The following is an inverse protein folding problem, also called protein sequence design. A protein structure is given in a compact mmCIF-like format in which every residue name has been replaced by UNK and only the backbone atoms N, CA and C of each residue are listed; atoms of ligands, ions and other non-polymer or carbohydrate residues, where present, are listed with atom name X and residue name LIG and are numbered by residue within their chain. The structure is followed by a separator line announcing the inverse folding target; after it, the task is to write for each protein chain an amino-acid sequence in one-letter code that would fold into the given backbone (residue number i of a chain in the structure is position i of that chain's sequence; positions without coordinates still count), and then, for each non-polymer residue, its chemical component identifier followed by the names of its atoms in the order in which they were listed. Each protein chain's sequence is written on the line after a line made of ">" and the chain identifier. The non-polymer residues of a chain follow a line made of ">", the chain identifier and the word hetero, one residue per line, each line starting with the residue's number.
data_IF_337610891476
#
_entry.id   IF_337610891476
#
_cell.length_a   1.000
_cell.length_b   1.000
_cell.length_c   1.000
_cell.angle_alpha   90.00
_cell.angle_beta   90.00
_cell.angle_gamma   90.00
#
_symmetry.space_group_name_H-M   'P 1'
#
loop_
_entity.id
_entity.type
_entity.pdbx_description
1 polymer ?
#
# COMPACT_ATOMS: atom_id res chain seq x y z
N UNK A 1 -11.86 27.79 12.87
CA UNK A 1 -12.88 28.46 13.48
C UNK A 1 -12.34 27.87 15.15
N UNK A 2 -12.23 28.71 15.91
CA UNK A 2 -11.82 28.19 17.55
C UNK A 2 -13.39 27.07 18.22
N UNK A 3 -12.87 26.16 19.18
CA UNK A 3 -13.84 25.28 19.41
C UNK A 3 -15.15 25.74 20.15
N UNK A 4 -14.97 27.10 20.65
CA UNK A 4 -16.16 28.11 21.48
C UNK A 4 -17.42 28.25 19.91
N UNK A 5 -16.41 28.87 18.47
CA UNK A 5 -17.27 29.35 17.75
C UNK A 5 -17.99 28.22 17.05
N UNK A 6 -17.50 27.02 16.94
CA UNK A 6 -18.21 25.61 16.75
C UNK A 6 -19.67 25.45 17.01
N UNK A 7 -19.75 25.96 18.26
CA UNK A 7 -21.27 26.00 18.56
C UNK A 7 -22.15 26.82 17.89
N UNK A 8 -21.93 27.41 17.05
CA UNK A 8 -22.61 28.39 15.62
C UNK A 8 -22.88 27.45 14.71
N UNK A 9 -21.76 26.60 14.27
CA UNK A 9 -22.27 25.94 13.33
C UNK A 9 -23.06 24.32 13.82
N UNK A 10 -22.91 23.55 14.92
CA UNK A 10 -23.23 22.78 15.46
C UNK A 10 -23.72 22.56 17.16
N UNK A 11 -24.55 22.61 17.31
CA UNK A 11 -25.29 22.62 19.06
C UNK A 11 -24.54 21.52 19.50
N UNK A 12 -24.22 20.50 19.13
CA UNK A 12 -23.63 19.42 19.84
C UNK A 12 -22.40 18.92 19.76
N UNK A 13 -21.56 19.96 19.01
CA UNK A 13 -20.27 20.34 18.90
C UNK A 13 -20.07 20.75 20.72
N UNK A 14 -18.60 19.25 20.58
CA UNK A 14 -18.14 19.65 22.39
C UNK A 14 -16.92 20.82 22.61
N UNK A 15 -17.23 21.85 23.18
CA UNK A 15 -16.07 23.04 23.25
C UNK A 15 -15.20 22.67 24.07
N UNK A 16 -14.82 21.97 24.58
CA UNK A 16 -13.91 21.11 25.25
C UNK A 16 -13.15 20.46 24.30
N UNK A 17 -12.89 20.23 22.99
CA UNK A 17 -12.65 19.30 22.06
C UNK A 17 -11.40 20.74 22.06
N UNK A 18 -10.85 21.74 22.83
CA UNK A 18 -9.40 22.36 22.60
C UNK A 18 -8.40 22.11 22.07
N UNK A 19 -7.63 20.59 22.31
CA UNK A 19 -6.71 19.98 22.29
C UNK A 19 -6.98 19.54 20.18
N UNK A 20 -5.56 20.61 19.96
CA UNK A 20 -5.96 21.32 18.27
C UNK A 20 -6.18 22.48 18.17
N UNK A 21 -6.69 23.50 18.74
CA UNK A 21 -6.97 24.36 18.72
C UNK A 21 -8.24 24.68 17.75
N UNK A 22 -7.75 25.25 15.98
CA UNK A 22 -8.76 25.69 15.53
C UNK A 22 -8.89 24.78 14.84
N UNK A 23 -10.40 24.61 13.76
CA UNK A 23 -10.64 23.64 13.08
C UNK A 23 -11.04 23.82 11.93
N UNK A 24 -11.28 23.60 10.78
CA UNK A 24 -12.02 23.79 9.54
C UNK A 24 -13.73 23.01 9.67
N UNK A 25 -14.62 24.15 9.78
CA UNK A 25 -16.17 23.35 9.80
C UNK A 25 -16.50 23.63 8.07
N UNK A 26 -17.45 22.55 7.91
CA UNK A 26 -17.84 22.48 6.52
C UNK A 26 -19.21 22.36 7.22
N UNK A 27 -20.37 23.36 6.57
CA UNK A 27 -21.49 23.14 6.33
C UNK A 27 -22.52 22.32 5.38
N UNK A 28 -22.50 21.61 5.78
CA UNK A 28 -23.18 20.22 4.73
C UNK A 28 -24.52 21.26 3.65
N UNK A 29 -24.43 20.33 2.89
CA UNK A 29 -25.96 20.76 2.30
C UNK A 29 -26.51 19.58 1.50
N UNK A 30 -27.18 18.87 2.10
CA UNK A 30 -28.00 17.25 1.75
C UNK A 30 -29.28 17.64 1.26
N UNK A 31 -29.79 16.85 0.37
CA UNK A 31 -30.74 17.04 -1.08
C UNK A 31 -30.15 17.91 -2.07
N UNK A 32 -28.85 17.40 -2.28
CA UNK A 32 -28.13 17.94 -3.23
C UNK A 32 -27.88 16.96 -4.42
N UNK A 33 -27.31 17.27 -5.45
CA UNK A 33 -26.74 16.23 -6.53
C UNK A 33 -25.06 16.19 -6.64
N UNK A 34 -24.56 14.82 -6.39
CA UNK A 34 -23.07 14.40 -6.53
C UNK A 34 -22.47 15.10 -5.08
N UNK A 35 -21.46 15.81 -5.13
CA UNK A 35 -20.49 15.93 -3.61
C UNK A 35 -20.18 17.36 -4.19
N UNK A 36 -19.81 18.14 -3.31
CA UNK A 36 -19.10 19.53 -3.33
C UNK A 36 -17.34 19.64 -2.96
N UNK A 37 -16.84 20.24 -3.33
CA UNK A 37 -15.31 20.21 -3.10
C UNK A 37 -15.30 21.18 -1.16
N UNK A 38 -15.17 20.51 -0.46
CA UNK A 38 -14.93 21.09 0.90
C UNK A 38 -13.62 21.63 1.38
N UNK A 39 -12.88 21.12 0.97
CA UNK A 39 -11.24 21.47 0.66
C UNK A 39 -10.31 20.96 -0.01
N UNK A 40 -9.51 21.73 -0.66
CA UNK A 40 -8.21 21.44 -1.51
C UNK A 40 -6.93 22.35 -1.70
N UNK A 41 -5.88 21.44 -1.85
CA UNK A 41 -4.31 22.28 -1.62
C UNK A 41 -3.73 21.72 -3.28
N UNK A 42 -2.90 22.79 -3.90
CA UNK A 42 -1.78 22.18 -4.40
C UNK A 42 -0.27 22.08 -3.66
N UNK A 43 0.19 20.77 -3.52
CA UNK A 43 1.15 20.42 -2.84
C UNK A 43 2.56 20.20 -4.14
N UNK A 44 3.56 20.44 -3.40
CA UNK A 44 4.70 20.27 -3.96
C UNK A 44 5.48 19.06 -3.11
N UNK A 45 6.07 18.04 -3.47
CA UNK A 45 6.62 16.83 -3.60
C UNK A 45 7.44 16.18 -4.59
N UNK A 46 8.22 15.18 -3.53
CA UNK A 46 9.24 14.89 -4.75
C UNK A 46 9.26 13.72 -5.11
N UNK A 47 9.34 13.74 -6.45
CA UNK A 47 9.10 12.47 -7.50
C UNK A 47 9.84 11.03 -6.93
N UNK A 48 9.53 9.90 -7.29
CA UNK A 48 9.92 8.40 -6.50
C UNK A 48 9.83 8.27 -5.41
N UNK A 49 9.48 9.51 -4.45
CA UNK A 49 8.84 9.31 -2.88
C UNK A 49 8.01 9.00 -2.39
N UNK A 50 7.50 8.34 -1.42
CA UNK A 50 6.18 8.23 -0.75
C UNK A 50 5.58 9.50 0.08
N UNK A 51 4.73 9.44 0.48
CA UNK A 51 4.15 10.26 1.37
C UNK A 51 2.69 9.74 2.13
N UNK A 52 2.97 9.91 3.41
CA UNK A 52 1.58 9.90 3.79
C UNK A 52 0.19 11.07 4.00
N UNK A 53 -0.62 10.57 3.64
CA UNK A 53 -1.67 11.48 3.87
C UNK A 53 -2.69 10.93 4.83
N UNK A 54 -2.78 12.38 6.09
CA UNK A 54 -3.87 11.97 6.86
C UNK A 54 -4.91 13.55 7.09
N UNK A 55 -6.28 13.02 7.51
CA UNK A 55 -6.50 14.24 7.91
C UNK A 55 -7.83 13.62 9.03
N UNK A 56 -7.71 14.38 9.97
CA UNK A 56 -8.88 14.31 11.14
C UNK A 56 -10.59 14.36 11.13
N UNK A 57 -11.25 13.72 11.27
CA UNK A 57 -12.50 13.82 10.29
C UNK A 57 -13.49 13.49 11.80
N UNK A 58 -14.61 14.76 11.68
CA UNK A 58 -15.97 14.13 12.60
C UNK A 58 -17.22 15.06 12.26
N UNK A 59 -18.06 14.26 12.12
CA UNK A 59 -19.19 14.50 11.58
C UNK A 59 -19.65 15.48 13.12
N UNK A 60 -20.94 16.39 12.64
CA UNK A 60 -21.80 17.37 13.25
C UNK A 60 -22.82 16.79 13.20
N UNK A 61 -23.22 16.68 14.36
CA UNK A 61 -24.82 15.81 14.06
C UNK A 61 -25.84 16.65 14.51
N UNK A 62 -27.17 16.38 13.62
CA UNK A 62 -28.02 17.35 14.23
C UNK A 62 -29.24 16.53 14.69
N UNK A 63 -30.23 17.08 14.84
CA UNK A 63 -31.45 16.65 16.04
C UNK A 63 -32.23 15.82 15.08
N UNK A 64 -32.15 15.71 14.07
CA UNK A 64 -33.48 15.38 13.23
C UNK A 64 -32.80 14.59 11.72
N UNK A 65 -33.15 13.61 11.49
CA UNK A 65 -32.71 12.58 10.50
C UNK A 65 -31.38 12.90 9.59
N UNK A 66 -30.52 12.62 11.32
CA UNK A 66 -29.04 12.94 10.94
C UNK A 66 -28.14 12.18 9.72
N UNK A 67 -28.03 13.05 8.49
CA UNK A 67 -27.29 12.20 7.72
C UNK A 67 -25.62 12.15 8.36
N UNK A 68 -24.85 11.19 8.15
CA UNK A 68 -23.71 10.99 8.32
C UNK A 68 -22.74 11.61 6.55
N UNK A 69 -21.25 12.25 7.06
CA UNK A 69 -21.08 12.76 5.93
C UNK A 69 -20.26 11.60 5.44
N UNK A 70 -20.86 11.47 4.07
CA UNK A 70 -19.62 10.70 3.01
C UNK A 70 -18.45 11.59 2.45
N UNK A 71 -17.11 11.54 2.41
CA UNK A 71 -16.29 11.67 2.26
C UNK A 71 -15.33 11.45 0.97
N UNK A 72 -15.23 11.26 0.02
CA UNK A 72 -14.09 11.16 -0.84
C UNK A 72 -12.91 11.99 -0.99
N UNK A 73 -11.97 11.63 -0.88
CA UNK A 73 -10.15 12.10 -1.26
C UNK A 73 -9.83 12.02 -2.24
N UNK A 74 -9.53 12.94 -3.14
CA UNK A 74 -9.49 12.63 -4.07
C UNK A 74 -7.46 13.31 -4.69
N UNK A 75 -6.73 12.66 -5.04
CA UNK A 75 -5.50 13.30 -5.46
C UNK A 75 -4.88 12.90 -7.01
N UNK A 76 -4.42 14.29 -7.58
CA UNK A 76 -3.64 14.10 -8.84
C UNK A 76 -2.67 13.01 -9.38
N UNK A 77 -2.65 11.73 -8.37
CA UNK A 77 -1.69 11.17 -9.03
C UNK A 77 -2.78 9.54 -8.99
N UNK A 78 -3.27 8.96 -10.15
CA UNK A 78 -4.01 8.03 -10.15
C UNK A 78 -3.48 7.05 -9.20
N UNK A 79 -5.21 5.79 -8.71
CA UNK A 79 -4.86 5.24 -7.77
C UNK A 79 -4.81 4.92 -6.90
N UNK A 80 -4.72 5.90 -6.34
CA UNK A 80 -5.00 6.20 -4.65
C UNK A 80 -6.33 7.10 -3.95
N UNK A 81 -6.95 7.51 -5.06
CA UNK A 81 -8.42 7.99 -4.47
C UNK A 81 -9.03 7.34 -3.23
N UNK A 82 -9.63 7.65 -2.35
CA UNK A 82 -9.98 7.01 -1.09
C UNK A 82 -11.95 7.53 -1.47
N UNK A 83 -12.69 6.66 -1.83
CA UNK A 83 -14.01 6.72 -2.35
C UNK A 83 -15.13 6.54 -0.98
N UNK A 84 -15.95 6.90 -0.47
CA UNK A 84 -17.12 7.20 -0.07
C UNK A 84 -16.64 6.37 1.46
N UNK A 85 -15.74 7.67 2.33
CA UNK A 85 -15.80 7.53 3.63
C UNK A 85 -16.29 7.95 4.56
N UNK A 86 -17.54 6.82 5.22
CA UNK A 86 -18.66 7.41 5.97
C UNK A 86 -17.53 7.73 7.29
N UNK A 87 -18.08 9.44 7.58
CA UNK A 87 -17.66 9.61 8.93
C UNK A 87 -18.60 9.30 10.57
N UNK A 88 -18.44 8.56 10.99
CA UNK A 88 -19.61 8.21 11.77
C UNK A 88 -18.43 8.19 13.27
N UNK A 89 -19.17 9.26 14.44
CA UNK A 89 -18.08 9.28 15.66
C UNK A 89 -19.49 9.98 16.49
N UNK A 90 -19.34 9.20 17.19
CA UNK A 90 -20.38 9.88 18.70
C UNK A 90 -19.98 10.87 18.83
N UNK A 91 -21.82 12.00 19.31
CA UNK A 91 -22.13 13.08 19.47
C UNK A 91 -21.70 13.38 21.20
N UNK A 92 -21.01 14.62 21.28
CA UNK A 92 -20.55 15.88 22.00
C UNK A 92 -19.44 14.78 22.86
N UNK A 93 -18.55 14.33 22.14
CA UNK A 93 -17.27 13.07 22.19
C UNK A 93 -15.87 13.72 21.48
N UNK A 94 -14.89 14.34 22.11
CA UNK A 94 -13.60 14.79 21.30
C UNK A 94 -13.34 13.66 20.03
N UNK A 95 -13.97 12.67 20.05
CA UNK A 95 -13.65 11.39 19.28
C UNK A 95 -13.44 12.07 17.76
N UNK A 96 -11.95 11.72 16.94
CA UNK A 96 -12.05 11.78 15.81
C UNK A 96 -11.60 10.34 15.17
N UNK A 97 -12.18 10.39 14.05
CA UNK A 97 -12.21 9.70 12.57
C UNK A 97 -10.87 9.77 11.82
N UNK A 98 -9.85 9.40 11.92
CA UNK A 98 -8.68 9.31 11.31
C UNK A 98 -9.27 8.52 9.63
N UNK A 99 -8.45 9.76 8.84
CA UNK A 99 -9.01 9.04 7.22
C UNK A 99 -7.55 9.55 6.42
N UNK A 100 -6.47 8.07 5.97
CA UNK A 100 -5.26 8.11 6.10
C UNK A 100 -5.13 7.53 4.50
N UNK A 101 -4.32 7.81 3.77
CA UNK A 101 -3.56 6.93 2.55
C UNK A 101 -1.84 7.37 2.30
N UNK A 102 -1.78 6.28 2.17
CA UNK A 102 0.09 6.26 1.23
C UNK A 102 0.33 6.04 -0.07
N UNK A 103 0.89 7.58 -0.50
CA UNK A 103 0.90 7.39 -1.76
C UNK A 103 2.13 7.05 -2.46
N UNK A 104 2.18 7.17 -3.95
CA UNK A 104 3.53 7.17 -4.15
C UNK A 104 3.78 7.92 -5.27
N UNK A 105 5.00 8.92 -4.94
CA UNK A 105 5.18 9.74 -6.79
C UNK A 105 5.40 9.03 -7.64
N UNK A 106 5.35 9.61 -8.94
CA UNK A 106 5.69 9.31 -9.83
C UNK A 106 6.79 9.27 -9.79
N UNK A 107 7.96 8.14 -10.60
CA UNK A 107 9.20 7.86 -11.01
C UNK A 107 9.59 9.20 -11.52
N UNK A 108 11.58 9.42 -11.28
CA UNK A 108 12.06 10.04 -11.58
C UNK A 108 12.26 11.17 -10.44
N UNK A 109 13.49 11.95 -11.04
CA UNK A 109 13.94 13.21 -10.37
C UNK A 109 13.41 14.34 -9.92
N UNK A 110 13.77 15.41 -8.66
CA UNK A 110 13.07 16.81 -8.63
C UNK A 110 11.66 16.96 -8.57
N UNK A 111 10.59 17.78 -8.58
CA UNK A 111 9.79 18.29 -8.21
C UNK A 111 8.14 17.33 -8.91
N UNK A 112 7.32 17.25 -8.44
CA UNK A 112 5.84 16.74 -8.77
C UNK A 112 4.80 17.89 -8.00
N UNK A 113 3.91 18.56 -8.78
CA UNK A 113 3.17 19.15 -8.45
C UNK A 113 1.78 18.36 -7.97
N UNK A 114 1.65 18.05 -7.10
CA UNK A 114 -0.15 17.31 -6.59
C UNK A 114 -0.96 17.79 -6.25
N UNK A 115 -2.13 17.94 -6.69
CA UNK A 115 -3.36 18.37 -6.24
C UNK A 115 -4.27 17.44 -4.95
N UNK A 116 -4.87 17.67 -3.86
CA UNK A 116 -5.13 16.72 -2.99
C UNK A 116 -6.74 17.72 -2.86
N UNK A 117 -7.53 16.74 -2.99
CA UNK A 117 -9.53 17.39 -2.99
C UNK A 117 -9.65 16.45 -1.91
N UNK A 118 -10.81 17.33 -1.02
CA UNK A 118 -12.03 16.39 -0.01
C UNK A 118 -13.03 17.05 -0.60
N UNK A 119 -13.90 15.87 -0.70
CA UNK A 119 -15.25 15.96 -1.46
C UNK A 119 -16.01 15.82 -0.28
N UNK A 120 -17.15 16.10 -0.42
CA UNK A 120 -18.38 15.88 0.78
C UNK A 120 -19.48 15.45 -0.46
N UNK A 121 -20.12 14.40 0.23
CA UNK A 121 -21.36 14.10 -0.72
C UNK A 121 -22.73 14.63 0.08
N UNK A 122 -23.51 15.31 -0.86
CA UNK A 122 -24.62 15.85 -0.44
C UNK A 122 -26.16 15.58 -1.26
N UNK A 123 -26.06 14.14 -1.69
CA UNK A 123 -26.65 13.27 -1.83
C UNK A 123 -27.79 12.58 -0.67
N UNK A 124 -27.38 12.81 0.18
CA UNK A 124 -28.26 12.46 1.47
C UNK A 124 -29.64 13.05 1.68
N UNK A 125 -30.45 13.05 2.32
CA UNK A 125 -31.86 13.34 2.24
C UNK A 125 -32.07 13.30 3.86
N UNK A 126 -32.31 14.59 4.36
CA UNK A 126 -32.20 14.17 6.13
C UNK A 126 -31.37 15.79 6.24
N UNK A 127 -31.39 16.27 7.42
CA UNK A 127 -30.63 17.65 8.01
C UNK A 127 -29.01 16.73 8.53
N UNK A 128 -28.20 17.19 8.62
CA UNK A 128 -26.99 17.08 8.75
C UNK A 128 -25.81 16.87 8.15
N UNK A 129 -24.58 15.96 7.31
CA UNK A 129 -23.93 15.99 6.46
C UNK A 129 -22.34 16.89 7.22
N UNK A 130 -22.85 17.80 7.59
CA UNK A 130 -22.30 18.50 8.57
C UNK A 130 -20.60 17.97 8.44
N UNK A 131 -19.67 18.53 8.56
CA UNK A 131 -17.91 18.30 8.94
C UNK A 131 -17.27 18.96 9.37
N UNK A 132 -16.48 18.58 10.54
CA UNK A 132 -15.25 19.26 11.18
C UNK A 132 -13.93 18.59 10.30
N UNK A 133 -13.21 18.96 10.06
CA UNK A 133 -11.47 18.54 9.44
C UNK A 133 -10.68 19.28 9.99
N UNK A 134 -9.46 18.51 11.06
CA UNK A 134 -8.33 18.87 11.69
C UNK A 134 -7.22 18.18 11.25
N UNK A 135 -6.15 18.38 11.61
CA UNK A 135 -4.87 17.46 11.53
C UNK A 135 -4.42 17.46 9.97
N UNK A 136 -5.06 18.53 9.46
CA UNK A 136 -4.53 17.76 7.66
C UNK A 136 -2.98 17.65 7.53
N UNK A 137 -2.38 16.46 7.18
CA UNK A 137 -0.60 16.52 7.48
C UNK A 137 -0.31 15.47 6.17
N UNK A 138 0.51 15.66 5.25
CA UNK A 138 1.47 15.00 4.06
C UNK A 138 2.77 14.93 4.64
N UNK A 139 3.29 13.45 4.57
CA UNK A 139 4.76 14.03 5.42
C UNK A 139 5.32 13.05 4.49
N UNK A 140 6.69 12.63 4.30
CA UNK A 140 7.28 12.29 3.32
C UNK A 140 7.22 11.20 4.56
N UNK A 141 7.34 9.50 3.99
CA UNK A 141 7.64 8.40 4.77
C UNK A 141 9.03 8.14 4.07
N UNK A 142 10.25 7.85 5.23
CA UNK A 142 11.62 7.06 4.68
C UNK A 142 10.88 5.84 3.78
N UNK A 143 11.55 5.66 3.14
CA UNK A 143 11.74 4.18 2.45
C UNK A 143 11.96 3.12 3.79
N UNK A 144 11.75 1.95 3.17
CA UNK A 144 12.00 0.72 4.42
C UNK A 144 13.79 0.54 4.31
N UNK A 145 14.77 0.35 5.65
CA UNK A 145 15.84 0.42 5.47
C UNK A 145 16.32 -0.62 4.14
N UNK A 146 17.83 -0.16 3.33
CA UNK A 146 18.21 -1.09 2.65
C UNK A 146 18.86 -2.47 3.13
N UNK A 147 18.90 -2.78 4.39
CA UNK A 147 19.74 -4.13 4.80
C UNK A 147 18.30 -4.59 5.31
N UNK A 148 16.94 -4.30 5.10
CA UNK A 148 16.01 -5.14 5.37
C UNK A 148 15.68 -6.03 3.84
N UNK A 149 15.93 -4.83 2.77
CA UNK A 149 15.69 -5.49 1.71
C UNK A 149 16.53 -6.54 0.89
N UNK A 150 17.69 -6.75 1.62
CA UNK A 150 18.94 -7.56 0.83
C UNK A 150 18.50 -8.63 1.29
N UNK A 151 18.16 -9.92 0.10
CA UNK A 151 18.63 -11.43 0.18
C UNK A 151 19.99 -12.21 -0.81
N UNK A 152 19.85 -13.56 -0.22
CA UNK A 152 20.77 -14.35 -1.05
C UNK A 152 19.89 -15.09 -1.90
N UNK A 153 20.45 -15.62 -2.86
CA UNK A 153 19.83 -16.43 -4.00
C UNK A 153 20.46 -17.38 -4.08
N UNK A 154 20.55 -18.83 -2.59
CA UNK A 154 21.49 -19.77 -3.48
C UNK A 154 20.64 -20.50 -4.08
N UNK A 155 21.44 -21.26 -5.54
CA UNK A 155 21.55 -22.78 -6.23
C UNK A 155 20.92 -23.78 -5.77
N UNK A 156 19.67 -24.70 -6.32
CA UNK A 156 19.40 -25.50 -5.73
C UNK A 156 19.37 -26.45 -7.00
N UNK A 157 18.94 -28.09 -6.81
CA UNK A 157 18.64 -28.80 -8.20
C UNK A 157 19.09 -28.10 -9.64
N UNK A 158 20.56 -28.24 -9.59
CA UNK A 158 21.51 -27.68 -10.80
C UNK A 158 21.71 -29.14 -11.23
N UNK A 159 21.55 -28.93 -12.98
CA UNK A 159 21.51 -29.97 -14.02
C UNK A 159 22.30 -29.03 -15.11
N UNK A 160 22.92 -30.17 -16.03
CA UNK A 160 23.11 -28.87 -16.82
C UNK A 160 22.56 -28.47 -17.91
N UNK A 161 21.31 -27.83 -17.76
CA UNK A 161 20.67 -27.17 -18.57
C UNK A 161 19.77 -26.46 -17.67
N UNK A 162 19.60 -26.53 -16.42
CA UNK A 162 18.82 -25.91 -15.84
C UNK A 162 19.07 -25.57 -14.08
N UNK A 163 18.85 -24.84 -13.20
CA UNK A 163 19.08 -25.21 -12.00
C UNK A 163 17.49 -24.17 -11.33
N UNK A 164 17.29 -24.51 -9.91
CA UNK A 164 16.37 -24.03 -9.31
C UNK A 164 17.57 -22.86 -8.77
N UNK A 165 16.54 -21.99 -7.81
CA UNK A 165 16.64 -20.39 -7.11
C UNK A 165 15.70 -20.80 -5.18
N UNK A 166 16.65 -20.28 -4.34
CA UNK A 166 15.81 -20.21 -3.02
C UNK A 166 16.16 -18.57 -2.55
N UNK A 167 15.22 -18.08 -2.62
CA UNK A 167 15.27 -16.43 -2.31
C UNK A 167 15.24 -16.19 -0.43
N UNK A 168 16.18 -15.96 0.07
CA UNK A 168 16.93 -16.03 1.24
C UNK A 168 16.82 -14.37 2.17
N UNK A 169 15.89 -13.50 2.27
CA UNK A 169 15.95 -12.28 2.89
C UNK A 169 16.93 -12.32 4.19
N UNK A 170 17.71 -11.41 4.03
CA UNK A 170 18.38 -11.27 4.95
C UNK A 170 18.00 -10.94 6.48
N UNK A 171 17.19 -10.09 6.65
CA UNK A 171 16.66 -9.65 7.90
C UNK A 171 15.10 -10.86 8.11
N UNK A 172 14.76 -10.59 9.29
CA UNK A 172 13.22 -11.06 9.05
C UNK A 172 12.17 -10.37 9.14
N UNK A 173 11.15 -10.60 8.56
CA UNK A 173 9.89 -9.93 8.46
C UNK A 173 9.55 -9.41 9.45
N UNK A 174 9.44 -8.11 10.06
CA UNK A 174 8.79 -7.48 11.35
C UNK A 174 7.70 -7.33 11.51
N UNK A 175 6.67 -7.10 12.39
CA UNK A 175 5.16 -6.94 12.48
C UNK A 175 4.83 -5.37 11.89
N UNK A 176 3.73 -5.61 11.22
CA UNK A 176 2.99 -4.72 10.50
C UNK A 176 3.57 -4.21 9.24
N UNK A 177 4.79 -5.27 8.61
CA UNK A 177 5.49 -5.08 7.73
C UNK A 177 5.25 -6.53 6.52
N UNK A 178 5.01 -6.26 5.19
CA UNK A 178 4.49 -6.98 3.88
C UNK A 178 5.69 -6.95 2.99
N UNK A 179 6.05 -8.00 2.20
CA UNK A 179 6.66 -8.33 1.26
C UNK A 179 6.35 -8.73 0.30
N UNK A 180 7.16 -8.53 -0.76
CA UNK A 180 6.44 -9.31 -2.17
C UNK A 180 7.86 -9.94 -3.33
N UNK A 181 8.01 -10.78 -3.86
CA UNK A 181 8.66 -11.32 -4.91
C UNK A 181 8.48 -11.11 -6.45
N UNK A 182 9.17 -10.49 -7.08
CA UNK A 182 9.16 -10.57 -8.59
C UNK A 182 10.01 -11.19 -9.07
N UNK A 183 9.86 -11.87 -10.28
CA UNK A 183 11.20 -12.91 -11.15
C UNK A 183 10.62 -12.20 -12.50
N UNK A 184 11.99 -12.05 -13.61
CA UNK A 184 11.92 -11.98 -14.83
C UNK A 184 12.84 -12.60 -15.61
N UNK A 185 12.53 -13.34 -16.64
CA UNK A 185 13.67 -13.30 -17.92
C UNK A 185 13.97 -11.87 -18.44
N UNK A 186 15.58 -11.43 -18.91
CA UNK A 186 15.95 -10.03 -18.85
C UNK A 186 16.29 -10.47 -20.42
N UNK A 187 16.80 -9.63 -21.20
CA UNK A 187 17.24 -9.64 -22.56
C UNK A 187 18.53 -8.94 -22.29
N UNK A 188 19.26 -8.69 -23.24
CA UNK A 188 20.66 -8.43 -23.47
C UNK A 188 20.99 -6.78 -23.33
N UNK A 189 19.76 -5.87 -23.01
CA UNK A 189 19.65 -4.95 -23.01
C UNK A 189 19.45 -4.83 -21.45
N UNK A 190 18.97 -5.58 -20.60
CA UNK A 190 18.52 -5.60 -19.30
C UNK A 190 16.43 -5.34 -19.08
N UNK A 191 16.12 -5.28 -20.16
CA UNK A 191 14.73 -5.15 -20.90
C UNK A 191 13.97 -6.54 -19.96
N UNK A 192 12.75 -6.46 -19.31
CA UNK A 192 11.93 -7.95 -18.66
C UNK A 192 11.36 -8.39 -20.36
N UNK A 193 11.65 -9.80 -20.23
CA UNK A 193 11.43 -10.61 -21.46
C UNK A 193 9.60 -10.84 -21.36
N UNK A 194 9.07 -10.21 -22.49
CA UNK A 194 7.32 -10.32 -22.36
C UNK A 194 6.87 -11.68 -22.25
N UNK A 195 6.09 -11.29 -21.46
CA UNK A 195 5.36 -12.77 -21.23
C UNK A 195 6.00 -13.46 -19.72
N UNK A 196 7.28 -13.38 -19.37
CA UNK A 196 8.26 -14.25 -18.25
C UNK A 196 7.72 -13.85 -16.93
N UNK A 197 7.27 -12.22 -17.11
CA UNK A 197 7.30 -11.97 -15.34
C UNK A 197 6.39 -12.59 -14.46
N UNK A 198 6.58 -12.45 -13.06
CA UNK A 198 5.32 -13.06 -12.55
C UNK A 198 6.05 -12.15 -11.09
N UNK A 199 4.69 -11.44 -10.55
CA UNK A 199 5.02 -10.72 -9.25
C UNK A 199 3.87 -11.07 -8.46
N UNK A 200 4.57 -11.44 -7.34
CA UNK A 200 4.08 -11.83 -6.25
C UNK A 200 2.74 -12.68 -6.15
N UNK A 201 3.03 -13.84 -7.11
CA UNK A 201 1.80 -14.63 -6.76
C UNK A 201 1.56 -15.21 -5.29
N UNK A 202 -0.35 -16.22 -5.09
CA UNK A 202 -0.08 -16.41 -3.85
C UNK A 202 0.67 -17.64 -3.62
N UNK A 203 1.18 -18.84 -5.24
CA UNK A 203 2.15 -19.77 -4.19
C UNK A 203 3.06 -19.25 -3.78
N UNK A 204 3.52 -18.05 -3.66
CA UNK A 204 5.43 -17.54 -2.89
C UNK A 204 4.52 -16.88 -1.34
N UNK A 205 3.39 -16.77 -1.04
CA UNK A 205 2.90 -16.41 0.09
C UNK A 205 3.48 -17.51 1.59
N UNK A 206 4.41 -17.34 2.54
CA UNK A 206 4.71 -17.60 3.14
C UNK A 206 5.76 -18.50 3.53
N UNK A 207 6.36 -18.34 2.15
CA UNK A 207 7.34 -19.00 2.02
C UNK A 207 9.02 -18.25 2.51
N UNK A 208 9.40 -18.73 3.63
CA UNK A 208 10.58 -18.21 3.67
C UNK A 208 11.51 -19.48 4.19
N UNK A 209 12.40 -20.10 3.26
CA UNK A 209 12.90 -19.33 1.92
C UNK A 209 11.84 -19.45 0.89
N UNK A 210 11.80 -18.93 -0.21
CA UNK A 210 11.10 -18.57 -1.37
C UNK A 210 12.22 -19.45 -2.47
N UNK A 211 10.74 -20.52 -2.98
CA UNK A 211 11.85 -21.43 -3.74
C UNK A 211 11.39 -20.83 -5.20
N UNK A 212 10.58 -20.15 -5.25
CA UNK A 212 9.99 -19.51 -6.50
C UNK A 212 8.54 -20.67 -7.30
N UNK A 213 7.98 -21.55 -6.60
CA UNK A 213 7.05 -22.47 -6.87
C UNK A 213 6.74 -22.47 -7.94
N UNK A 214 6.55 -23.43 -8.90
CA UNK A 214 6.07 -23.12 -10.01
C UNK A 214 6.37 -22.54 -11.57
N UNK A 215 7.51 -21.71 -11.65
CA UNK A 215 8.02 -20.42 -12.09
C UNK A 215 9.21 -21.74 -13.33
N UNK A 216 8.55 -21.17 -14.64
CA UNK A 216 9.62 -22.00 -15.48
C UNK A 216 9.48 -21.70 -16.99
N UNK A 217 9.90 -19.86 -16.59
CA UNK A 217 10.20 -18.92 -17.61
C UNK A 217 8.93 -18.51 -18.21
N UNK A 218 7.99 -18.64 -17.61
CA UNK A 218 6.60 -18.17 -18.26
C UNK A 218 5.71 -17.27 -17.03
N UNK A 219 4.88 -16.39 -17.31
CA UNK A 219 4.36 -15.79 -16.19
C UNK A 219 2.97 -16.55 -15.72
N UNK A 220 3.00 -17.52 -16.18
CA UNK A 220 1.79 -18.46 -15.63
C UNK A 220 2.69 -19.82 -14.87
N UNK A 221 2.70 -20.08 -13.46
CA UNK A 221 2.50 -20.63 -12.91
C UNK A 221 1.87 -22.38 -13.03
N UNK A 222 3.08 -23.33 -12.91
CA UNK A 222 2.69 -24.52 -13.14
C UNK A 222 2.93 -25.56 -11.66
N UNK A 223 2.34 -26.23 -11.07
CA UNK A 223 2.38 -26.79 -9.96
C UNK A 223 2.99 -26.06 -8.68
N UNK A 224 3.50 -27.09 -8.35
CA UNK A 224 3.83 -26.52 -6.26
C UNK A 224 5.71 -26.76 -6.69
N UNK A 225 6.29 -27.45 -7.25
CA UNK A 225 7.42 -27.51 -6.86
C UNK A 225 8.28 -26.48 -7.47
N UNK A 226 9.50 -26.77 -6.85
CA UNK A 226 10.89 -25.05 -6.93
C UNK A 226 10.61 -24.59 -8.37
N UNK A 227 10.60 -23.54 -8.72
CA UNK A 227 10.99 -22.94 -9.52
C UNK A 227 12.21 -23.95 -10.87
N UNK A 228 11.88 -24.04 -12.29
CA UNK A 228 13.29 -24.42 -12.89
C UNK A 228 13.67 -23.07 -13.87
N UNK A 229 14.70 -22.71 -13.80
CA UNK A 229 15.47 -21.55 -14.63
C UNK A 229 16.37 -21.98 -16.06
N UNK A 230 16.45 -21.58 -17.10
CA UNK A 230 17.25 -22.13 -18.14
C UNK A 230 18.50 -21.82 -17.62
N UNK A 231 19.73 -22.22 -18.01
CA UNK A 231 20.94 -21.72 -17.79
C UNK A 231 21.58 -20.88 -18.55
N UNK A 232 20.69 -20.98 -20.01
CA UNK A 232 21.59 -20.14 -20.93
C UNK A 232 21.08 -18.82 -21.16
N UNK A 233 19.72 -18.68 -20.12
CA UNK A 233 19.19 -17.21 -20.25
C UNK A 233 19.31 -16.32 -18.70
N UNK A 234 18.88 -15.06 -19.41
CA UNK A 234 19.43 -14.11 -17.87
C UNK A 234 18.14 -13.72 -17.04
N UNK A 235 18.02 -13.70 -15.78
CA UNK A 235 17.12 -13.34 -15.13
C UNK A 235 17.23 -12.07 -13.85
N UNK A 236 15.98 -11.58 -13.91
CA UNK A 236 16.04 -10.10 -12.51
C UNK A 236 15.35 -11.26 -11.93
N UNK A 237 15.84 -10.98 -9.98
CA UNK A 237 14.78 -11.38 -9.04
C UNK A 237 14.82 -10.20 -8.14
N UNK A 238 13.50 -9.73 -7.56
CA UNK A 238 13.47 -9.04 -6.97
C UNK A 238 13.02 -8.90 -5.55
N UNK A 239 13.68 -8.36 -4.39
CA UNK A 239 13.00 -9.00 -3.35
C UNK A 239 12.23 -7.46 -2.85
N UNK A 240 11.14 -7.04 -2.31
CA UNK A 240 10.67 -5.55 -1.56
C UNK A 240 9.88 -6.13 -0.61
N UNK A 241 9.95 -4.73 0.46
CA UNK A 241 9.18 -4.42 1.36
C UNK A 241 8.68 -3.28 1.87
N UNK A 242 7.87 -3.15 2.48
CA UNK A 242 7.20 -1.96 3.23
C UNK A 242 6.70 -2.48 4.35
N UNK A 243 6.45 -0.95 5.27
CA UNK A 243 5.79 -1.45 6.83
C UNK A 243 4.82 -0.19 6.87
N UNK A 244 4.11 -0.41 8.22
CA UNK A 244 3.32 0.64 8.58
C UNK A 244 4.13 2.68 8.49
N UNK A 245 4.93 2.20 9.18
CA UNK A 245 5.98 3.56 9.42
C UNK A 245 6.95 4.00 8.24
N UNK A 246 7.02 2.88 7.23
CA UNK A 246 7.73 3.50 5.96
C UNK A 246 7.41 2.45 4.66
N UNK A 247 7.86 3.76 3.99
CA UNK A 247 7.34 3.51 2.48
C UNK A 247 8.23 2.52 1.96
N UNK A 248 7.86 1.93 0.82
CA UNK A 248 8.67 0.41 -0.23
C UNK A 248 10.12 0.77 -0.54
N UNK A 249 10.90 -0.14 -0.14
CA UNK A 249 12.36 -0.52 -0.64
C UNK A 249 11.82 -1.38 -1.43
N UNK A 250 13.21 -1.53 -2.57
CA UNK A 250 13.54 -3.28 -2.99
C UNK A 250 14.73 -3.33 -3.65
N UNK A 251 15.12 -5.01 -3.67
CA UNK A 251 16.58 -4.54 -3.95
C UNK A 251 16.29 -5.72 -5.27
N UNK A 252 17.57 -6.12 -6.21
CA UNK A 252 17.62 -6.94 -7.40
C UNK A 252 18.39 -7.55 -7.22
N UNK A 253 18.60 -8.96 -7.55
CA UNK A 253 20.00 -9.55 -8.09
C UNK A 253 19.72 -9.41 -9.66
N UNK A 254 20.50 -9.50 -10.26
CA UNK A 254 20.74 -9.84 -12.05
C UNK A 254 21.66 -10.85 -12.15
N UNK A 255 21.06 -12.01 -12.90
CA UNK A 255 21.68 -13.57 -13.33
C UNK A 255 22.18 -13.36 -14.53
N UNK A 256 23.33 -13.49 -15.13
CA UNK A 256 23.49 -14.20 -16.66
C UNK A 256 23.73 -15.08 -16.63
N UNK A 257 24.04 -15.87 -17.74
CA UNK A 257 24.95 -17.64 -18.15
C UNK A 257 26.08 -17.25 -17.80
N UNK A 258 26.98 -18.42 -16.93
CA UNK A 258 28.05 -18.63 -16.65
C UNK A 258 28.96 -19.05 -17.87
N UNK A 259 29.96 -18.50 -18.64
CA UNK A 259 30.88 -19.26 -19.86
C UNK A 259 31.29 -20.57 -18.79
N UNK A 260 31.72 -20.51 -17.75
CA UNK A 260 32.13 -21.35 -17.14
C UNK A 260 31.35 -22.18 -16.01
N UNK A 261 30.24 -22.43 -16.13
CA UNK A 261 29.23 -22.67 -15.93
C UNK A 261 29.48 -24.45 -14.94
N UNK A 262 29.41 -24.16 -13.07
CA UNK A 262 29.57 -24.97 -12.47
C UNK A 262 28.52 -26.01 -11.87
N UNK A 263 28.09 -26.80 -11.38
CA UNK A 263 26.88 -27.29 -10.09
C UNK A 263 27.15 -26.03 -9.47
N UNK A 264 27.98 -25.54 -8.85
CA UNK A 264 27.73 -24.22 -7.07
C UNK A 264 27.77 -23.12 -7.84
N UNK A 265 28.01 -23.03 -8.69
CA UNK A 265 28.35 -21.34 -9.91
C UNK A 265 27.18 -21.74 -10.98
N UNK A 266 26.33 -22.07 -11.35
CA UNK A 266 25.50 -22.07 -12.79
C UNK A 266 25.59 -20.72 -13.47
N UNK A 267 24.76 -19.99 -12.64
CA UNK A 267 24.98 -18.16 -13.33
C UNK A 267 25.82 -17.16 -11.96
N UNK A 268 26.09 -16.30 -13.24
CA UNK A 268 26.83 -15.15 -12.63
C UNK A 268 25.38 -13.82 -12.04
N UNK A 269 26.49 -13.41 -10.97
CA UNK A 269 25.37 -12.14 -10.25
C UNK A 269 26.20 -11.38 -10.73
N UNK A 270 26.12 -10.86 -11.67
CA UNK A 270 26.23 -9.42 -12.21
C UNK A 270 25.85 -8.17 -11.43
N UNK A 271 24.93 -7.75 -10.95
CA UNK A 271 24.14 -6.46 -10.59
C UNK A 271 23.59 -6.89 -9.02
N UNK A 272 23.80 -5.78 -8.36
CA UNK A 272 23.28 -6.29 -7.34
C UNK A 272 22.73 -4.63 -6.83
N UNK A 273 21.32 -4.14 -6.69
CA UNK A 273 21.19 -2.80 -6.79
C UNK A 273 19.83 -2.59 -5.64
N UNK A 274 19.34 -1.44 -5.40
CA UNK A 274 18.24 -0.63 -4.73
C UNK A 274 17.62 -0.78 -6.19
N UNK A 275 16.62 -1.28 -6.43
CA UNK A 275 15.35 -1.01 -7.56
C UNK A 275 14.19 -0.30 -7.08
N UNK A 276 13.86 0.60 -7.85
CA UNK A 276 12.54 1.50 -8.51
C UNK A 276 11.71 0.70 -7.96
N UNK A 277 10.47 0.92 -7.10
CA UNK A 277 9.26 -0.16 -7.29
C UNK A 277 8.04 1.01 -8.06
N UNK A 278 7.65 0.66 -9.26
CA UNK A 278 6.58 1.00 -9.88
C UNK A 278 4.88 1.01 -8.92
N UNK A 279 4.46 2.22 -9.02
CA UNK A 279 2.91 2.05 -8.59
C UNK A 279 2.21 0.93 -8.53
N UNK A 280 2.30 0.71 -10.07
CA UNK A 280 1.50 -0.62 -10.85
C UNK A 280 2.00 -1.79 -9.71
N UNK A 281 3.12 -2.34 -9.63
CA UNK A 281 4.10 -3.26 -9.15
C UNK A 281 3.61 -3.29 -7.63
N UNK A 282 3.50 -2.30 -6.81
CA UNK A 282 2.88 -2.22 -5.55
C UNK A 282 1.18 -2.48 -5.18
N UNK A 283 0.58 -1.93 -6.38
CA UNK A 283 -1.01 -2.87 -6.31
C UNK A 283 -0.98 -4.51 -6.14
N UNK A 284 -0.43 -4.70 -6.63
CA UNK A 284 -0.01 -6.34 -6.87
C UNK A 284 0.62 -7.06 -5.49
N UNK A 285 1.07 -6.56 -4.75
CA UNK A 285 1.33 -6.37 -3.35
C UNK A 285 0.81 -5.99 -2.30
N UNK A 286 0.04 -5.06 -2.58
CA UNK A 286 -1.24 -4.79 -1.34
C UNK A 286 -2.39 -5.91 -1.54
N UNK A 287 -2.26 -6.35 -2.80
CA UNK A 287 -3.69 -7.84 -2.60
C UNK A 287 -3.49 -8.87 -1.42
N UNK A 288 -1.44 -9.32 -1.24
CA UNK A 288 -1.75 -10.00 -0.32
C UNK A 288 -2.26 -9.68 0.62
N UNK A 289 -1.44 -8.28 1.53
CA UNK A 289 -2.52 -8.10 2.85
C UNK A 289 -3.88 -8.10 2.72
N UNK A 290 -4.55 -7.56 1.98
CA UNK A 290 -6.15 -7.67 2.30
C UNK A 290 -6.72 -9.28 2.22
N UNK A 291 -5.76 -10.30 1.43
CA UNK A 291 -6.23 -11.54 1.09
C UNK A 291 -5.68 -12.59 3.06
N UNK A 292 -4.50 -11.99 2.73
CA UNK A 292 -4.12 -12.70 4.11
C UNK A 292 -5.09 -11.83 5.76
N UNK A 293 -5.29 -10.81 5.42
CA UNK A 293 -5.77 -10.05 6.90
C UNK A 293 -7.17 -10.54 6.81
N UNK A 294 -7.63 -10.48 5.89
CA UNK A 294 -9.27 -10.93 5.57
C UNK A 294 -9.42 -13.05 6.22
N UNK A 295 -8.20 -13.13 5.78
CA UNK A 295 -8.22 -14.89 6.62
C UNK A 295 -7.84 -14.97 8.14
N UNK A 296 -7.16 -14.35 8.55
CA UNK A 296 -7.14 -13.83 9.85
C UNK A 296 -8.54 -13.10 10.54
N UNK A 297 -9.13 -12.57 9.81
CA UNK A 297 -10.45 -12.07 10.39
C UNK A 297 -11.55 -13.19 10.21
N UNK A 298 -11.22 -14.16 9.19
CA UNK A 298 -12.51 -15.52 9.56
C UNK A 298 -12.33 -16.61 10.57
N UNK A 299 -10.73 -16.30 11.09
CA UNK A 299 -10.32 -17.48 12.13
C UNK A 299 -10.67 -17.01 13.04
N UNK A 300 -10.79 -15.82 13.61
CA UNK A 300 -11.02 -14.87 14.77
C UNK A 300 -12.48 -15.07 14.64
N UNK A 301 -13.30 -14.98 13.96
CA UNK A 301 -14.82 -14.16 13.85
C UNK A 301 -15.28 -16.06 13.84
N UNK A 302 -14.75 -17.19 13.44
CA UNK A 302 -14.77 -18.96 13.62
C UNK A 302 -14.27 -18.85 15.16
N UNK A 303 -13.90 -18.52 15.89
CA UNK A 303 -13.25 -18.84 16.96
C UNK A 303 -14.34 -18.11 18.18
N UNK A 304 -14.39 -17.32 17.96
CA UNK A 304 -15.45 -16.74 19.07
C UNK A 304 -17.18 -17.24 18.92
N UNK A 305 -17.36 -17.87 17.64
CA UNK A 305 -18.94 -18.56 17.45
C UNK A 305 -18.63 -19.69 18.14
N UNK A 306 -17.66 -20.33 17.94
CA UNK A 306 -17.16 -21.85 19.05
C UNK A 306 -17.07 -21.79 20.69
N UNK A 307 -16.81 -20.37 20.97
CA UNK A 307 -16.63 -20.52 22.41
C UNK A 307 -18.23 -20.10 22.79
N UNK A 308 -19.06 -19.79 21.46
CA UNK A 308 -20.53 -19.03 22.72
C UNK A 308 -21.38 -20.89 23.06
N UNK A 309 -20.85 -21.85 22.61
CA UNK A 309 -21.42 -23.30 22.42
C UNK A 309 -20.76 -23.80 23.60
N UNK A 310 -20.96 -23.58 25.03
CA UNK A 310 -20.99 -24.80 26.24
C UNK A 310 -21.63 -23.77 27.27
#
# INVERSE_FOLDING_TARGET
>A
MTSAQGLQVSPTWDVNCSNNGNHLYVNGATGLTGSRVAWHQNVTVSRGKMYKFCADMKNLPQCGFDIKPIVSVQFSVAGFDMTNQVIDVPAGNCNWQSVNQVLTMPAGTGQFSMTIRILLDETGIGDGNDLAIDNLTLVEIPQTPLNEVLFNIPYINVTPTSFGLSGEPLAPLGEGCGYFWEVSEIDANGNNVPGTTVTNPSQWWGQFPNTFNGYNGTSTLVGNMPGVFDITKSYRIIYGRWCECTGWNSYAHELIPNPRATITEPMLIIKKENYPVSADKMAAAIRQVKAQSSVKQKSNAGMEMNQRKF
#
